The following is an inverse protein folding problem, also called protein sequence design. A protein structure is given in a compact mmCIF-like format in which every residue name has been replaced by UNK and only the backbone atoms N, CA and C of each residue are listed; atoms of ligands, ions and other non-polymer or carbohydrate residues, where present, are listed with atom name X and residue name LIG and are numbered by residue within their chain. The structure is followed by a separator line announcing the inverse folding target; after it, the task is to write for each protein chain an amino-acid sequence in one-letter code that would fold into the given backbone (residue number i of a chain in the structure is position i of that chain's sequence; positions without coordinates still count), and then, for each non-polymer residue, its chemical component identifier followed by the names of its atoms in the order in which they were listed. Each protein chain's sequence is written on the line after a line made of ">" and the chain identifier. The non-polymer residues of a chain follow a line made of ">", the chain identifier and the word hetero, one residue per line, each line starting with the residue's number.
data_IF_429209032106
#
_entry.id   IF_429209032106
#
_cell.length_a   1.000
_cell.length_b   1.000
_cell.length_c   1.000
_cell.angle_alpha   90.00
_cell.angle_beta   90.00
_cell.angle_gamma   90.00
#
_symmetry.space_group_name_H-M   'P 1'
#
loop_
_entity.id
_entity.type
_entity.pdbx_description
1 polymer ?
#
# COMPACT_ATOMS: atom_id res chain seq x y z
N UNK A 1 1.14 -31.73 6.52
CA UNK A 1 -0.06 -32.01 6.02
C UNK A 1 0.10 -31.68 4.74
N UNK A 2 -0.53 -32.03 3.35
CA UNK A 2 -0.60 -31.69 1.86
C UNK A 2 -1.67 -30.70 1.49
N UNK A 3 -1.71 -29.62 1.58
CA UNK A 3 -2.67 -28.78 1.29
C UNK A 3 -3.79 -28.61 -0.80
N UNK A 4 -4.40 -28.75 -0.03
CA UNK A 4 -5.15 -28.98 -2.00
C UNK A 4 -5.00 -27.53 -2.40
N UNK A 5 -4.72 -26.30 -1.71
CA UNK A 5 -4.83 -25.10 -2.96
C UNK A 5 -3.40 -24.29 -1.96
N UNK A 6 -2.76 -23.74 -3.18
CA UNK A 6 -1.54 -22.35 -3.02
C UNK A 6 -2.26 -21.20 -3.53
N UNK A 7 -2.23 -19.93 -2.82
CA UNK A 7 -2.20 -18.99 -2.82
C UNK A 7 -1.15 -17.73 -2.83
N UNK A 8 -0.36 -17.57 -3.69
CA UNK A 8 0.22 -16.32 -3.43
C UNK A 8 -0.43 -14.74 -3.66
N UNK A 9 -0.31 -14.10 -2.85
CA UNK A 9 -0.57 -12.77 -2.59
C UNK A 9 0.62 -11.77 -2.27
N UNK A 10 0.71 -10.83 -3.58
CA UNK A 10 1.81 -10.34 -3.43
C UNK A 10 1.77 -9.33 -2.54
N UNK A 11 3.26 -8.83 -1.86
CA UNK A 11 3.25 -7.25 -1.65
C UNK A 11 3.37 -6.34 -2.96
N UNK A 12 3.35 -4.78 -2.57
CA UNK A 12 3.45 -4.09 -3.29
C UNK A 12 4.14 -2.87 -3.13
N UNK A 13 4.61 -2.31 -4.19
CA UNK A 13 5.23 -0.70 -3.98
C UNK A 13 4.53 0.16 -4.40
N UNK A 14 4.51 1.40 -4.01
CA UNK A 14 4.00 2.79 -4.81
C UNK A 14 4.69 3.60 -4.98
N UNK A 15 5.36 3.95 -6.30
CA UNK A 15 6.61 4.67 -6.64
C UNK A 15 5.79 6.39 -6.73
N UNK A 16 4.19 6.62 -7.22
CA UNK A 16 3.84 8.02 -7.52
C UNK A 16 2.52 7.96 -7.08
N UNK A 17 1.40 8.68 -6.83
CA UNK A 17 0.31 9.03 -6.00
C UNK A 17 0.36 8.25 -4.25
N UNK A 18 1.52 8.22 -3.64
CA UNK A 18 1.43 8.11 -2.26
C UNK A 18 0.16 9.10 -1.56
N UNK A 19 -0.51 8.64 -0.32
CA UNK A 19 -0.91 9.21 0.44
C UNK A 19 -2.21 10.17 -0.11
N UNK A 20 -2.82 10.26 -1.28
CA UNK A 20 -3.68 10.85 -2.16
C UNK A 20 -5.15 9.56 -2.68
N UNK A 21 -5.26 8.40 -2.68
CA UNK A 21 -6.12 7.51 -2.91
C UNK A 21 -7.16 7.59 -1.70
N UNK A 22 -6.98 7.78 -0.27
CA UNK A 22 -7.89 8.35 0.80
C UNK A 22 -8.51 9.48 0.50
N UNK A 23 -8.51 9.93 -0.52
CA UNK A 23 -8.83 11.46 -1.35
C UNK A 23 -9.49 10.98 -2.12
N UNK A 24 -9.41 10.10 -3.20
CA UNK A 24 -9.88 9.55 -4.28
C UNK A 24 -9.02 10.38 -5.39
N UNK A 25 -7.68 10.79 -5.02
CA UNK A 25 -6.64 10.88 -5.83
C UNK A 25 -6.21 9.41 -7.04
N UNK A 26 -5.53 10.09 -8.28
CA UNK A 26 -4.87 8.91 -8.96
C UNK A 26 -3.51 8.65 -8.45
N UNK A 27 -3.25 7.21 -8.60
CA UNK A 27 -2.10 6.52 -8.01
C UNK A 27 -1.81 5.00 -9.18
N UNK A 28 -0.30 5.03 -8.50
CA UNK A 28 0.39 4.12 -9.47
C UNK A 28 1.06 3.32 -8.94
N UNK A 29 1.24 1.21 -9.10
CA UNK A 29 2.35 0.89 -8.46
C UNK A 29 2.35 -0.57 -9.14
N UNK A 30 3.10 -1.26 -8.42
CA UNK A 30 3.69 -2.92 -8.41
C UNK A 30 3.26 -3.51 -7.51
N UNK A 31 2.80 -4.81 -7.86
CA UNK A 31 2.84 -5.79 -7.10
C UNK A 31 4.64 -6.46 -7.29
N UNK A 32 4.92 -6.83 -6.26
CA UNK A 32 6.34 -7.23 -6.87
C UNK A 32 6.10 -8.75 -6.13
N UNK A 33 7.51 -9.61 -6.41
CA UNK A 33 7.54 -11.18 -6.45
C UNK A 33 8.10 -11.70 -4.76
N UNK A 34 7.71 -10.59 -3.92
CA UNK A 34 7.82 -11.06 -2.35
C UNK A 34 6.05 -10.85 -2.28
N UNK A 35 5.81 -12.05 -0.97
CA UNK A 35 4.66 -11.75 -0.26
C UNK A 35 4.04 -12.62 0.45
N UNK A 36 2.39 -12.88 0.59
CA UNK A 36 2.65 -13.63 1.53
C UNK A 36 1.73 -15.00 0.92
N UNK A 37 2.47 -16.05 1.18
CA UNK A 37 1.72 -17.36 1.14
C UNK A 37 0.84 -17.90 1.81
N UNK A 38 -0.32 -18.86 1.65
CA UNK A 38 -1.33 -19.14 2.36
C UNK A 38 -1.71 -20.67 1.15
N UNK A 39 -1.47 -21.78 1.81
CA UNK A 39 -1.44 -22.70 1.81
C UNK A 39 -3.09 -23.39 2.68
N UNK A 40 -4.10 -24.06 2.29
CA UNK A 40 -4.95 -24.22 2.73
C UNK A 40 -5.81 -25.70 2.02
N UNK A 41 -7.03 -26.21 2.72
CA UNK A 41 -7.28 -27.19 2.35
C UNK A 41 -9.15 -26.68 3.09
N UNK A 42 -10.29 -26.75 2.12
CA UNK A 42 -11.42 -26.47 2.65
C UNK A 42 -12.20 -27.77 3.38
N UNK A 43 -12.80 -27.45 4.06
CA UNK A 43 -13.81 -28.26 5.04
C UNK A 43 -15.35 -27.90 5.05
N UNK A 44 -16.02 -29.02 5.37
CA UNK A 44 -17.56 -28.98 5.25
C UNK A 44 -18.34 -28.35 6.52
N UNK A 45 -17.09 -28.81 7.64
CA UNK A 45 -18.08 -28.39 8.54
C UNK A 45 -18.11 -26.09 9.04
N UNK A 46 -17.39 -25.74 8.40
CA UNK A 46 -17.69 -24.35 8.46
C UNK A 46 -16.56 -24.11 9.30
N UNK A 47 -15.81 -24.74 9.83
CA UNK A 47 -14.29 -23.97 10.86
C UNK A 47 -13.32 -23.70 10.07
N UNK A 48 -12.88 -22.42 10.49
CA UNK A 48 -11.67 -21.79 9.82
C UNK A 48 -10.88 -21.73 11.32
N UNK A 49 -9.42 -22.74 10.70
CA UNK A 49 -8.62 -23.15 11.31
C UNK A 49 -7.43 -22.56 10.79
N UNK A 50 -6.19 -21.59 10.99
CA UNK A 50 -5.20 -21.00 10.77
C UNK A 50 -4.15 -20.78 11.92
N UNK A 51 -2.94 -21.66 11.01
CA UNK A 51 -1.46 -21.34 11.87
C UNK A 51 -0.66 -20.28 10.81
N UNK A 52 0.19 -19.71 11.75
CA UNK A 52 1.09 -18.90 10.74
C UNK A 52 2.83 -19.34 10.82
N UNK A 53 3.68 -19.39 10.03
CA UNK A 53 4.81 -19.49 9.91
C UNK A 53 5.90 -17.96 10.62
N UNK A 54 4.84 -16.69 10.57
CA UNK A 54 5.34 -15.76 10.60
C UNK A 54 5.33 -14.96 12.00
N UNK A 55 3.60 -15.26 12.33
CA UNK A 55 2.92 -14.79 14.02
C UNK A 55 2.54 -15.96 14.79
N UNK A 56 2.93 -16.24 16.10
CA UNK A 56 2.52 -16.96 17.34
C UNK A 56 1.29 -16.73 17.60
N UNK A 57 0.55 -18.34 17.50
CA UNK A 57 -1.14 -18.51 18.05
C UNK A 57 -1.48 -19.38 16.47
N UNK A 58 -2.54 -19.63 16.87
CA UNK A 58 -3.34 -20.47 16.43
C UNK A 58 -4.65 -19.25 15.98
N UNK A 59 -5.42 -19.19 14.77
CA UNK A 59 -6.78 -18.84 14.87
C UNK A 59 -7.64 -19.93 14.52
N UNK A 60 -8.69 -20.01 15.60
CA UNK A 60 -9.83 -20.65 15.50
C UNK A 60 -11.40 -19.72 15.30
N UNK A 61 -12.09 -20.25 14.03
CA UNK A 61 -13.55 -19.58 14.20
C UNK A 61 -14.73 -19.95 13.15
N UNK A 62 -15.85 -19.63 13.88
CA UNK A 62 -16.68 -20.71 12.75
C UNK A 62 -17.37 -19.28 11.68
N UNK A 63 -16.75 -19.82 10.32
CA UNK A 63 -17.13 -18.65 9.31
C UNK A 63 -18.84 -18.81 8.96
N UNK A 64 -19.90 -19.78 9.49
CA UNK A 64 -21.11 -19.56 9.21
C UNK A 64 -22.00 -18.60 10.49
N UNK A 65 -20.75 -18.24 11.16
CA UNK A 65 -21.64 -17.20 12.76
C UNK A 65 -22.03 -16.04 12.16
N UNK A 66 -22.46 -15.17 12.94
CA UNK A 66 -22.46 -13.52 12.34
C UNK A 66 -20.89 -13.24 12.61
N UNK A 67 -21.41 -11.80 12.94
CA UNK A 67 -19.63 -10.58 12.79
C UNK A 67 -18.67 -11.10 14.17
N UNK A 68 -18.04 -11.62 14.35
CA UNK A 68 -16.83 -12.04 15.27
C UNK A 68 -16.42 -10.70 15.83
N UNK A 69 -15.86 -10.41 16.78
CA UNK A 69 -15.04 -9.59 18.14
C UNK A 69 -13.49 -9.71 17.36
N UNK A 70 -13.30 -8.52 17.67
CA UNK A 70 -11.58 -8.17 16.91
C UNK A 70 -11.23 -8.85 18.43
N UNK A 71 -9.91 -9.59 18.22
CA UNK A 71 -8.94 -9.90 19.07
C UNK A 71 -7.67 -9.10 19.01
N UNK A 72 -7.52 -7.95 18.37
CA UNK A 72 -6.31 -7.34 17.97
C UNK A 72 -5.16 -7.85 17.71
N UNK A 73 -5.42 -9.20 16.78
CA UNK A 73 -4.17 -9.81 16.48
C UNK A 73 -4.43 -10.09 15.49
N UNK A 74 -3.27 -11.41 14.19
CA UNK A 74 -3.28 -11.39 12.90
C UNK A 74 -4.23 -12.13 12.39
N UNK A 75 -5.19 -12.71 13.54
CA UNK A 75 -6.56 -13.14 12.77
C UNK A 75 -7.40 -12.49 12.48
N UNK A 76 -7.08 -11.07 13.33
CA UNK A 76 -8.48 -10.60 12.43
C UNK A 76 -8.45 -10.15 10.87
N UNK A 77 -7.79 -10.10 10.51
CA UNK A 77 -7.74 -10.35 8.77
C UNK A 77 -8.48 -11.56 8.51
N UNK A 78 -8.53 -12.48 8.92
CA UNK A 78 -8.82 -13.31 8.20
C UNK A 78 -10.61 -13.03 8.81
N UNK A 79 -11.31 -12.71 9.55
CA UNK A 79 -12.11 -12.31 10.34
C UNK A 79 -12.80 -11.10 9.95
N UNK A 80 -12.36 -10.30 8.96
CA UNK A 80 -12.36 -9.19 7.92
C UNK A 80 -12.76 -9.65 6.70
N UNK A 81 -12.00 -10.35 6.29
CA UNK A 81 -12.19 -10.93 4.89
C UNK A 81 -13.59 -12.16 4.74
N UNK A 82 -13.98 -12.83 5.91
CA UNK A 82 -14.99 -13.34 6.23
C UNK A 82 -16.27 -12.03 6.33
N UNK A 83 -16.21 -11.39 7.22
CA UNK A 83 -17.27 -10.28 7.54
C UNK A 83 -17.28 -9.41 5.94
N UNK A 84 -16.91 -8.87 5.17
CA UNK A 84 -16.85 -8.51 4.10
C UNK A 84 -17.45 -9.72 2.95
N UNK A 85 -16.78 -10.49 3.16
CA UNK A 85 -17.91 -11.58 2.29
C UNK A 85 -19.12 -11.49 2.59
N UNK A 86 -19.28 -12.37 3.57
CA UNK A 86 -20.42 -12.36 4.20
C UNK A 86 -22.22 -11.40 3.90
N UNK A 87 -21.50 -10.56 3.95
CA UNK A 87 -22.11 -9.40 3.28
C UNK A 87 -23.17 -9.11 2.06
N UNK A 88 -22.43 -10.30 1.00
CA UNK A 88 -22.69 -10.70 -0.01
C UNK A 88 -23.34 -11.79 -0.26
N UNK A 89 -22.54 -13.34 0.34
CA UNK A 89 -22.47 -14.27 0.31
C UNK A 89 -22.96 -15.12 1.33
N UNK A 90 -23.83 -16.28 1.05
CA UNK A 90 -23.69 -17.03 2.20
C UNK A 90 -22.26 -18.35 2.47
N UNK A 91 -21.57 -17.92 3.52
CA UNK A 91 -20.67 -18.97 3.33
C UNK A 91 -20.85 -20.30 4.63
N UNK A 92 -20.58 -21.22 3.94
CA UNK A 92 -21.15 -22.79 4.70
C UNK A 92 -19.68 -23.46 5.13
N UNK A 93 -18.52 -23.31 3.80
CA UNK A 93 -17.11 -24.27 4.09
C UNK A 93 -16.37 -23.00 4.73
N UNK A 94 -15.29 -23.81 5.55
CA UNK A 94 -14.31 -23.38 6.37
C UNK A 94 -12.78 -23.91 5.33
N UNK A 95 -12.15 -23.10 6.17
CA UNK A 95 -10.98 -23.79 5.51
C UNK A 95 -9.60 -24.15 6.92
N UNK A 96 -8.71 -24.99 6.40
CA UNK A 96 -7.96 -25.13 7.27
C UNK A 96 -6.60 -25.07 6.70
N UNK A 97 -5.86 -24.35 6.69
CA UNK A 97 -4.52 -23.67 6.31
C UNK A 97 -3.22 -23.51 7.32
N UNK A 98 -2.05 -23.06 6.51
CA UNK A 98 -0.90 -22.27 7.17
C UNK A 98 -0.88 -21.05 5.89
N UNK A 99 -0.28 -19.90 6.80
CA UNK A 99 -0.30 -18.65 6.59
C UNK A 99 1.57 -18.24 6.45
N UNK A 100 2.07 -17.98 5.69
CA UNK A 100 3.77 -17.50 5.39
C UNK A 100 3.76 -15.76 4.76
N UNK A 101 4.55 -15.03 5.71
CA UNK A 101 5.03 -13.82 5.10
C UNK A 101 6.42 -13.90 4.54
N UNK A 102 6.88 -13.87 3.22
CA UNK A 102 8.41 -13.61 2.67
C UNK A 102 9.56 -12.51 3.06
N UNK A 103 8.77 -11.54 3.67
CA UNK A 103 10.01 -10.42 3.87
C UNK A 103 9.20 -9.98 5.71
N UNK A 104 10.16 -9.25 6.19
CA UNK A 104 9.32 -8.48 7.53
C UNK A 104 8.44 -7.46 7.44
N UNK A 105 7.57 -7.25 8.46
CA UNK A 105 6.40 -6.75 8.33
C UNK A 105 6.35 -5.17 8.51
N UNK A 106 6.00 -4.45 7.62
CA UNK A 106 6.25 -2.83 7.87
C UNK A 106 6.11 -2.10 6.26
N UNK A 107 5.93 -1.02 5.68
CA UNK A 107 5.63 -0.70 4.61
C UNK A 107 5.13 -1.37 3.39
N UNK A 108 5.19 -2.86 3.21
CA UNK A 108 4.78 -3.02 1.70
C UNK A 108 3.26 -3.89 1.80
N UNK A 109 2.58 -3.23 2.83
CA UNK A 109 0.91 -3.64 2.95
C UNK A 109 0.75 -5.08 3.31
N UNK A 110 1.75 -5.57 3.86
CA UNK A 110 1.22 -7.21 4.49
C UNK A 110 -0.44 -7.58 4.96
N UNK A 111 -0.77 -6.34 5.32
CA UNK A 111 -2.25 -6.35 5.97
C UNK A 111 -3.30 -6.59 4.87
N UNK A 112 -2.98 -5.89 3.82
CA UNK A 112 -4.02 -6.21 2.69
C UNK A 112 -3.37 -7.37 1.66
N UNK A 113 -2.17 -7.89 1.64
CA UNK A 113 -1.76 -9.15 1.31
C UNK A 113 -2.65 -10.30 2.22
N UNK A 114 -2.52 -10.33 2.94
CA UNK A 114 -3.25 -11.37 3.68
C UNK A 114 -4.43 -11.45 3.76
N UNK A 115 -5.34 -10.44 4.10
CA UNK A 115 -6.86 -9.77 3.60
C UNK A 115 -7.42 -10.68 1.89
N UNK A 116 -6.45 -10.33 1.05
CA UNK A 116 -6.41 -10.77 -0.42
C UNK A 116 -6.48 -12.00 -0.38
N UNK A 117 -5.37 -12.55 0.45
CA UNK A 117 -5.40 -14.32 -0.17
C UNK A 117 -6.51 -15.21 1.24
N UNK A 118 -6.96 -14.41 2.16
CA UNK A 118 -8.04 -15.00 2.76
C UNK A 118 -9.73 -14.93 2.11
N UNK A 119 -9.52 -13.48 1.44
CA UNK A 119 -10.64 -13.00 0.61
C UNK A 119 -10.90 -14.44 -0.37
N UNK A 120 -10.10 -14.66 -1.56
CA UNK A 120 -9.44 -15.41 -2.57
C UNK A 120 -9.78 -16.94 -2.09
N UNK A 121 -9.33 -17.43 -0.83
CA UNK A 121 -9.43 -18.96 -0.18
C UNK A 121 -10.95 -18.73 0.31
N UNK A 122 -11.66 -17.99 0.69
CA UNK A 122 -13.03 -18.33 1.91
C UNK A 122 -13.89 -18.02 -0.14
N UNK A 123 -14.04 -17.55 -0.88
CA UNK A 123 -14.57 -17.64 -1.93
C UNK A 123 -14.22 -18.52 -2.57
N UNK A 124 -13.01 -18.93 -2.64
CA UNK A 124 -12.73 -20.53 -3.40
C UNK A 124 -13.54 -21.80 -2.74
N UNK A 125 -13.11 -21.78 -1.64
CA UNK A 125 -14.17 -22.99 -0.36
C UNK A 125 -15.53 -23.42 -0.45
N UNK A 126 -15.89 -21.96 -0.93
CA UNK A 126 -17.79 -21.77 -1.07
C UNK A 126 -17.84 -21.74 -2.46
N UNK A 127 -16.89 -22.02 -3.86
CA UNK A 127 -17.48 -21.42 -4.94
C UNK A 127 -18.15 -20.61 -5.74
N UNK A 128 -17.39 -19.27 -4.61
CA UNK A 128 -17.90 -18.17 -5.33
C UNK A 128 -16.39 -17.66 -6.25
N UNK A 129 -17.07 -17.26 -7.34
CA UNK A 129 -16.30 -16.44 -8.38
C UNK A 129 -16.35 -15.24 -7.93
N UNK A 130 -15.20 -14.45 -8.02
CA UNK A 130 -15.05 -13.21 -7.72
C UNK A 130 -14.34 -12.62 -9.21
N UNK A 131 -14.00 -11.02 -9.54
CA UNK A 131 -13.27 -11.08 -10.33
C UNK A 131 -12.50 -10.18 -9.69
N UNK A 132 -11.32 -9.79 -10.53
CA UNK A 132 -10.04 -9.27 -9.73
C UNK A 132 -10.34 -8.03 -8.68
N UNK A 133 -11.46 -7.32 -9.60
CA UNK A 133 -11.25 -6.07 -8.93
C UNK A 133 -12.75 -5.92 -7.91
N UNK A 134 -13.51 -7.09 -7.65
CA UNK A 134 -14.23 -7.54 -6.68
C UNK A 134 -13.22 -7.73 -5.58
N UNK A 135 -12.32 -8.79 -5.77
CA UNK A 135 -11.27 -8.94 -4.52
C UNK A 135 -11.15 -7.61 -3.59
N UNK A 136 -10.45 -6.83 -4.58
CA UNK A 136 -10.03 -5.28 -4.37
C UNK A 136 -10.99 -4.60 -3.34
N UNK A 137 -12.36 -4.46 -3.87
CA UNK A 137 -13.44 -3.84 -3.10
C UNK A 137 -13.82 -4.45 -1.92
N UNK A 138 -13.87 -5.70 -2.05
CA UNK A 138 -14.30 -6.55 -0.87
C UNK A 138 -12.74 -6.37 0.25
N UNK A 139 -11.67 -6.74 0.01
CA UNK A 139 -10.78 -6.39 1.01
C UNK A 139 -9.97 -5.03 1.71
N UNK A 140 -10.71 -4.04 0.66
CA UNK A 140 -10.58 -2.79 1.10
C UNK A 140 -11.96 -2.14 1.59
N UNK A 141 -12.87 -2.97 2.02
CA UNK A 141 -14.49 -2.80 2.85
C UNK A 141 -13.60 -3.26 3.78
N UNK A 142 -12.81 -4.69 4.32
CA UNK A 142 -12.74 -5.39 5.20
C UNK A 142 -11.70 -4.70 5.84
N UNK A 143 -10.90 -4.31 5.24
CA UNK A 143 -9.61 -3.25 5.96
C UNK A 143 -10.15 -2.03 7.00
N UNK A 144 -11.10 -1.58 5.99
CA UNK A 144 -11.99 0.42 6.42
C UNK A 144 -12.91 -0.55 7.32
N UNK A 145 -13.86 -1.23 7.64
CA UNK A 145 -14.63 -1.41 8.57
C UNK A 145 -14.39 -2.56 9.35
N UNK A 146 -14.10 -3.16 9.57
CA UNK A 146 -13.96 -4.37 10.37
C UNK A 146 -12.22 -4.34 11.13
N UNK A 147 -11.18 -4.26 10.21
CA UNK A 147 -10.01 -3.49 11.09
C UNK A 147 -9.52 -2.01 11.55
N UNK A 148 -10.58 -1.00 10.52
CA UNK A 148 -10.78 0.45 10.86
C UNK A 148 -9.74 1.50 10.65
N UNK A 149 -8.85 0.74 9.45
CA UNK A 149 -8.05 1.72 8.60
C UNK A 149 -8.61 2.37 7.85
N UNK A 150 -8.79 3.88 7.54
CA UNK A 150 -9.20 4.42 6.70
C UNK A 150 -8.32 4.82 5.26
N UNK A 151 -8.35 3.68 4.85
CA UNK A 151 -7.43 3.56 3.52
C UNK A 151 -8.15 3.88 2.09
N UNK A 152 -7.30 4.01 1.48
CA UNK A 152 -8.16 3.87 -0.19
C UNK A 152 -8.09 2.29 -0.79
N UNK A 153 -7.88 2.49 -2.14
CA UNK A 153 -7.96 1.33 -2.76
C UNK A 153 -6.31 1.21 -3.09
N UNK A 154 -5.20 1.74 -2.89
CA UNK A 154 -3.80 1.57 -3.77
C UNK A 154 -3.75 0.32 -3.26
N UNK A 155 -3.38 -0.48 -2.33
CA UNK A 155 -2.76 -1.12 -1.74
C UNK A 155 -3.60 -2.88 -2.31
N UNK A 156 -4.47 -2.65 -2.11
CA UNK A 156 -5.47 -3.85 -2.75
C UNK A 156 -5.31 -4.08 -3.96
N UNK A 157 -5.56 -2.70 -5.08
CA UNK A 157 -5.35 -2.73 -6.50
C UNK A 157 -4.02 -3.38 -6.38
N UNK A 158 -2.87 -2.98 -6.59
CA UNK A 158 -1.84 -3.31 -6.94
C UNK A 158 -1.35 -4.84 -6.67
N UNK A 159 -1.78 -5.40 -5.21
CA UNK A 159 -1.89 -6.70 -5.07
C UNK A 159 -2.64 -7.66 -6.01
N UNK A 160 -3.67 -6.94 -6.14
CA UNK A 160 -4.71 -7.79 -6.93
C UNK A 160 -4.76 -8.03 -8.50
N UNK A 161 -4.80 -6.95 -9.18
CA UNK A 161 -4.17 -6.31 -10.35
C UNK A 161 -3.40 -6.54 -11.07
N UNK A 162 -1.93 -5.90 -10.43
CA UNK A 162 -0.61 -6.27 -10.93
C UNK A 162 -0.46 -6.73 -11.85
N UNK A 163 0.56 -6.51 -13.08
CA UNK A 163 1.25 -7.22 -13.25
C UNK A 163 2.43 -7.19 -13.56
N UNK A 164 3.56 -8.31 -14.13
CA UNK A 164 4.83 -8.21 -13.76
C UNK A 164 5.50 -7.25 -14.56
N UNK A 165 5.01 -7.05 -16.24
CA UNK A 165 5.80 -6.10 -17.19
C UNK A 165 4.87 -4.96 -17.20
N UNK A 166 4.05 -4.61 -16.18
CA UNK A 166 2.65 -3.21 -16.09
C UNK A 166 3.61 -2.07 -15.09
N UNK A 167 3.27 -0.99 -14.88
CA UNK A 167 2.79 -0.44 -13.84
C UNK A 167 1.38 -0.13 -13.72
N UNK A 168 0.69 -0.34 -12.80
CA UNK A 168 -0.61 -0.42 -12.64
C UNK A 168 -1.30 1.67 -12.48
N UNK A 169 -1.96 1.71 -13.01
CA UNK A 169 -2.73 3.19 -13.00
C UNK A 169 -4.22 2.72 -12.73
N UNK A 170 -4.41 3.63 -11.49
CA UNK A 170 -5.77 3.58 -10.91
C UNK A 170 -6.62 5.21 -10.33
N UNK A 171 -7.01 5.33 -11.32
CA UNK A 171 -8.31 6.56 -10.32
C UNK A 171 -9.39 5.92 -9.57
N UNK A 172 -9.21 6.40 -8.28
CA UNK A 172 -9.83 5.90 -7.10
C UNK A 172 -11.47 6.59 -7.06
N UNK A 173 -11.44 7.70 -7.52
CA UNK A 173 -12.75 8.01 -7.70
C UNK A 173 -13.80 7.49 -8.94
N UNK A 174 -13.05 7.58 -9.91
CA UNK A 174 -14.39 6.29 -11.04
C UNK A 174 -13.61 4.80 -11.05
N UNK A 175 -13.08 4.46 -10.06
CA UNK A 175 -12.41 2.83 -9.92
C UNK A 175 -11.63 2.67 -11.59
N UNK A 176 -11.65 3.16 -12.61
CA UNK A 176 -10.39 3.22 -13.44
C UNK A 176 -9.80 3.03 -13.34
N UNK A 177 -9.33 1.58 -14.08
CA UNK A 177 -7.71 1.41 -14.22
C UNK A 177 -7.06 0.66 -14.98
N UNK A 178 -5.77 0.81 -15.66
CA UNK A 178 -4.79 -0.02 -16.41
C UNK A 178 -3.66 -0.43 -16.27
N UNK A 179 -2.90 -1.29 -16.97
CA UNK A 179 -1.63 -1.48 -16.91
C UNK A 179 -1.04 -0.98 -18.04
N UNK A 180 -0.20 -0.10 -17.55
CA UNK A 180 1.06 0.62 -18.90
C UNK A 180 1.43 -0.35 -18.74
N UNK A 181 2.27 -1.04 -20.14
CA UNK A 181 3.24 -2.07 -20.21
C UNK A 181 4.54 -1.04 -19.93
N UNK A 182 5.95 -1.60 -19.28
CA UNK A 182 6.89 -1.00 -19.93
C UNK A 182 7.26 -1.05 -21.44
N UNK A 183 8.15 0.53 -21.23
CA UNK A 183 8.38 0.67 -22.68
C UNK A 183 9.29 -0.39 -23.28
N UNK A 184 9.98 -1.03 -23.97
CA UNK A 184 11.07 -2.03 -24.48
C UNK A 184 12.29 -1.15 -24.47
N UNK A 185 12.31 0.13 -24.89
CA UNK A 185 13.47 1.27 -24.51
C UNK A 185 13.59 1.68 -23.15
N UNK A 186 12.92 1.26 -21.83
CA UNK A 186 13.54 1.98 -20.74
C UNK A 186 14.44 1.01 -20.24
N UNK A 187 15.87 1.96 -20.01
CA UNK A 187 16.41 1.07 -19.14
C UNK A 187 16.34 0.42 -18.29
N UNK A 188 17.10 -0.87 -17.79
CA UNK A 188 16.61 -2.00 -16.76
C UNK A 188 16.67 -1.39 -15.25
N UNK A 189 16.21 -1.64 -14.40
CA UNK A 189 16.29 -1.61 -13.19
C UNK A 189 15.68 -2.51 -12.18
N UNK A 190 16.10 -2.44 -11.27
CA UNK A 190 15.78 -3.45 -9.94
C UNK A 190 15.47 -2.28 -8.86
N UNK A 191 14.63 -3.05 -7.95
CA UNK A 191 13.61 -2.54 -6.74
C UNK A 191 14.60 -2.81 -5.48
N UNK A 192 15.25 -1.73 -4.70
CA UNK A 192 15.74 -2.07 -3.49
C UNK A 192 15.03 -1.29 -2.65
N UNK A 193 14.50 -2.72 -1.22
CA UNK A 193 13.56 -2.28 -0.22
C UNK A 193 14.51 -2.32 1.13
N UNK A 194 14.44 -1.03 1.56
CA UNK A 194 15.62 -1.15 2.73
C UNK A 194 14.61 -0.56 4.48
N UNK A 195 14.61 -1.77 4.61
CA UNK A 195 13.87 -1.63 6.35
C UNK A 195 14.57 -0.96 6.70
N UNK A 196 13.70 -0.01 7.66
CA UNK A 196 14.89 0.17 8.78
C UNK A 196 15.55 0.42 10.01
N UNK A 197 14.78 -0.87 10.04
CA UNK A 197 14.74 -1.96 11.52
C UNK A 197 14.14 -1.34 12.47
N UNK A 198 13.03 -0.15 12.20
CA UNK A 198 12.24 0.31 13.73
C UNK A 198 11.27 -0.99 13.55
N UNK A 199 10.90 -1.24 14.80
CA UNK A 199 10.07 -2.55 15.12
C UNK A 199 8.96 -2.22 15.77
N UNK A 200 9.04 -0.84 16.77
CA UNK A 200 7.87 -0.01 17.55
C UNK A 200 6.96 0.13 16.98
N UNK A 201 6.21 -0.04 16.92
CA UNK A 201 4.58 -0.60 17.04
C UNK A 201 4.01 1.25 17.39
N UNK A 202 3.96 2.04 16.60
CA UNK A 202 3.63 3.39 16.84
C UNK A 202 1.66 3.09 16.56
N UNK A 203 1.15 2.60 18.26
CA UNK A 203 -0.52 2.13 18.08
C UNK A 203 -0.52 3.84 17.78
N UNK A 204 -1.46 3.93 16.98
CA UNK A 204 -1.73 5.40 16.59
C UNK A 204 -0.61 5.72 15.83
N UNK A 205 -0.67 5.63 14.50
CA UNK A 205 -0.32 6.02 13.80
C UNK A 205 -1.01 7.41 13.19
N UNK A 206 -0.36 8.44 12.74
CA UNK A 206 -1.04 10.03 12.56
C UNK A 206 -1.68 9.66 11.42
N UNK A 207 -2.00 8.61 10.72
CA UNK A 207 -2.52 8.42 9.25
C UNK A 207 -3.66 8.72 9.53
N UNK A 208 -4.55 7.99 10.23
CA UNK A 208 -6.19 8.54 10.35
C UNK A 208 -6.50 9.92 10.65
N UNK A 209 -5.06 10.66 11.08
CA UNK A 209 -5.65 12.15 11.47
C UNK A 209 -5.15 12.97 10.32
N UNK A 210 -3.95 12.15 9.39
CA UNK A 210 -3.60 13.06 7.92
C UNK A 210 -4.52 12.94 7.13
N UNK A 211 -5.85 11.65 7.20
CA UNK A 211 -6.60 11.64 6.27
C UNK A 211 -7.75 12.41 6.74
N UNK A 212 -8.18 12.79 7.99
CA UNK A 212 -9.10 13.86 8.87
C UNK A 212 -8.36 15.65 8.24
N UNK A 213 -7.26 15.83 8.57
CA UNK A 213 -6.73 16.86 7.74
C UNK A 213 -6.87 16.86 6.33
N UNK A 214 -6.85 16.12 5.62
CA UNK A 214 -7.10 16.10 3.53
C UNK A 214 -8.61 16.49 3.70
N UNK A 215 -9.39 15.78 4.56
CA UNK A 215 -11.02 16.32 4.65
C UNK A 215 -11.37 17.31 5.07
N UNK A 216 -10.89 18.15 6.23
CA UNK A 216 -10.61 19.34 6.67
C UNK A 216 -10.14 20.53 5.54
N UNK A 217 -9.30 20.25 4.79
CA UNK A 217 -8.61 20.89 4.20
C UNK A 217 -9.70 21.15 2.77
N UNK A 218 -10.38 20.11 2.53
CA UNK A 218 -11.55 19.82 1.41
C UNK A 218 -12.60 20.72 1.98
N UNK A 219 -13.47 21.06 2.67
CA UNK A 219 -14.28 21.50 3.68
C UNK A 219 -14.00 22.98 3.92
N UNK A 220 -12.67 23.63 4.32
CA UNK A 220 -12.03 24.91 4.50
C UNK A 220 -12.42 25.74 2.95
N UNK A 221 -11.84 24.87 1.75
CA UNK A 221 -12.24 25.17 0.20
C UNK A 221 -13.55 25.99 0.03
N UNK A 222 -14.46 24.98 0.71
CA UNK A 222 -15.89 24.60 0.20
C UNK A 222 -16.10 25.94 1.33
N UNK A 223 -15.95 25.75 2.15
CA UNK A 223 -16.79 27.50 3.40
C UNK A 223 -16.04 29.05 3.24
N UNK A 224 -14.38 28.69 2.20
CA UNK A 224 -14.53 29.42 1.77
C UNK A 224 -15.03 30.07 0.83
N UNK A 225 -15.19 29.53 -0.28
CA UNK A 225 -16.06 29.96 -1.46
C UNK A 225 -17.50 30.02 -0.86
N UNK A 226 -18.15 29.81 0.36
CA UNK A 226 -19.16 30.17 0.13
C UNK A 226 -20.31 29.03 -0.56
N UNK A 227 -19.53 27.72 -0.65
CA UNK A 227 -20.39 27.16 -1.16
C UNK A 227 -20.68 25.73 0.12
N UNK A 228 -22.44 25.11 -0.19
CA UNK A 228 -22.46 23.77 0.55
C UNK A 228 -21.64 23.13 0.95
N UNK A 229 -21.45 23.15 2.47
CA UNK A 229 -20.45 21.90 3.26
C UNK A 229 -21.40 20.52 2.81
N UNK A 230 -20.50 19.27 2.31
CA UNK A 230 -20.99 18.07 2.14
C UNK A 230 -20.62 17.42 3.39
N UNK A 231 -21.43 16.15 3.70
CA UNK A 231 -21.12 15.64 4.86
C UNK A 231 -19.61 14.85 4.92
N UNK A 232 -18.75 15.36 5.98
CA UNK A 232 -17.68 15.43 6.23
C UNK A 232 -16.78 14.15 5.70
N UNK A 233 -17.85 12.89 5.82
CA UNK A 233 -16.88 11.54 5.54
C UNK A 233 -16.72 11.59 4.27
N UNK A 234 -17.91 12.12 3.69
CA UNK A 234 -18.16 11.84 1.85
C UNK A 234 -17.81 13.41 0.98
N UNK A 235 -16.71 13.71 2.04
CA UNK A 235 -15.48 15.31 1.25
C UNK A 235 -14.51 14.77 0.89
N UNK A 236 -14.14 14.82 -0.16
CA UNK A 236 -12.76 14.71 -0.85
C UNK A 236 -11.65 15.99 -1.27
N UNK A 237 -10.53 15.73 -1.38
CA UNK A 237 -10.02 16.60 -2.19
C UNK A 237 -10.77 16.85 -3.97
N UNK A 238 -10.43 15.27 -4.06
CA UNK A 238 -10.57 15.16 -5.28
C UNK A 238 -12.16 16.23 -5.95
N UNK A 239 -13.02 16.20 -5.26
CA UNK A 239 -14.15 16.84 -5.16
C UNK A 239 -14.21 18.59 -5.83
N UNK A 240 -12.85 18.82 -5.14
CA UNK A 240 -12.87 20.15 -4.65
C UNK A 240 -11.75 21.10 -6.01
N UNK A 241 -11.79 21.70 -7.26
CA UNK A 241 -11.16 22.29 -8.14
C UNK A 241 -10.05 22.94 -7.52
N UNK A 242 -8.26 22.39 -8.13
CA UNK A 242 -7.14 23.22 -7.81
C UNK A 242 -7.35 24.33 -7.73
N UNK A 243 -8.02 24.84 -8.95
CA UNK A 243 -8.40 26.86 -8.55
C UNK A 243 -8.97 27.11 -7.57
N UNK A 244 -10.02 26.57 -6.67
CA UNK A 244 -10.81 26.60 -5.94
C UNK A 244 -9.75 26.44 -4.90
N UNK A 245 -8.65 25.64 -4.05
CA UNK A 245 -7.94 25.25 -3.58
C UNK A 245 -7.07 26.78 -3.31
N UNK A 246 -6.30 26.93 -4.96
CA UNK A 246 -5.25 28.13 -4.94
C UNK A 246 -5.59 29.70 -4.39
N UNK A 247 -7.38 29.19 -4.79
CA UNK A 247 -7.43 31.20 -4.72
C UNK A 247 -8.23 31.09 -3.07
N UNK A 248 -7.54 30.18 -2.05
CA UNK A 248 -7.83 30.53 -0.64
C UNK A 248 -7.11 29.77 -0.12
N UNK A 249 -5.88 29.39 -0.46
CA UNK A 249 -4.44 28.91 0.52
C UNK A 249 -3.88 29.28 1.51
N UNK A 250 -3.83 30.68 0.93
CA UNK A 250 -3.21 31.37 2.04
C UNK A 250 -3.96 32.14 2.98
N UNK A 251 -5.34 31.74 3.30
CA UNK A 251 -6.67 31.99 3.82
C UNK A 251 -7.05 30.23 4.82
N UNK A 252 -6.06 29.19 4.64
CA UNK A 252 -6.34 28.66 5.22
C UNK A 252 -5.12 28.42 6.43
N UNK A 253 -5.05 28.07 7.49
CA UNK A 253 -4.50 26.91 8.46
C UNK A 253 -3.74 26.30 7.49
N UNK A 254 -2.19 26.64 7.76
CA UNK A 254 -1.00 25.91 7.01
C UNK A 254 -0.84 24.36 6.64
N UNK A 255 -1.14 23.71 8.36
CA UNK A 255 -1.38 22.69 8.04
C UNK A 255 -2.03 21.84 7.13
N UNK A 256 -3.57 22.49 6.49
CA UNK A 256 -4.51 21.90 5.49
C UNK A 256 -3.86 22.38 4.39
N UNK A 257 -3.88 23.85 4.32
CA UNK A 257 -2.95 24.30 3.42
C UNK A 257 -2.02 23.22 2.96
N UNK A 258 -1.16 22.54 3.19
CA UNK A 258 0.06 21.46 3.01
C UNK A 258 -0.25 20.32 3.22
N UNK A 259 -1.76 19.83 3.09
CA UNK A 259 -2.46 18.37 2.79
C UNK A 259 -2.85 18.65 1.51
N UNK A 260 -3.49 19.34 1.15
CA UNK A 260 -3.99 20.01 -0.18
C UNK A 260 -2.58 19.83 -0.96
N UNK A 261 -2.14 21.24 -0.52
CA UNK A 261 -0.44 21.00 -1.87
C UNK A 261 -0.13 19.59 -2.03
N UNK A 262 0.06 19.03 -0.79
CA UNK A 262 0.53 17.62 -1.23
C UNK A 262 -0.46 16.97 -2.48
N UNK A 263 -1.95 16.65 -2.08
CA UNK A 263 -2.90 16.18 -3.17
C UNK A 263 -2.98 16.58 -4.46
N UNK A 264 -2.88 17.97 -4.86
CA UNK A 264 -2.58 18.43 -6.33
C UNK A 264 -1.57 18.37 -6.74
N UNK A 265 -0.22 18.34 -6.02
CA UNK A 265 1.20 18.38 -6.73
C UNK A 265 1.16 16.91 -7.24
N UNK A 266 0.74 15.98 -6.17
CA UNK A 266 0.91 14.28 -6.08
C UNK A 266 -0.25 13.98 -7.53
N UNK A 267 -0.86 14.25 -8.19
CA UNK A 267 -1.90 14.05 -9.08
C UNK A 267 -1.14 14.51 -10.34
N UNK A 268 -0.59 15.63 -10.25
CA UNK A 268 0.13 16.44 -11.68
C UNK A 268 1.54 15.42 -11.39
N UNK A 269 2.20 14.99 -10.49
CA UNK A 269 3.28 13.84 -10.47
C UNK A 269 3.25 12.51 -11.21
N UNK A 270 2.37 12.44 -10.60
CA UNK A 270 0.99 10.70 -11.06
C UNK A 270 1.48 10.81 -12.74
N UNK A 271 0.68 11.88 -13.12
CA UNK A 271 -0.02 12.11 -14.85
C UNK A 271 1.54 12.49 -15.64
N UNK A 272 2.76 12.94 -15.11
CA UNK A 272 3.89 13.33 -15.59
C UNK A 272 4.70 11.70 -15.11
N UNK A 273 4.25 11.19 -14.29
CA UNK A 273 5.28 9.73 -14.26
C UNK A 273 5.18 8.91 -15.56
N UNK A 274 3.37 8.58 -15.60
CA UNK A 274 2.60 7.71 -16.25
C UNK A 274 3.27 8.04 -17.82
N UNK A 275 3.49 9.65 -18.36
CA UNK A 275 3.89 9.66 -19.37
C UNK A 275 5.21 9.60 -19.58
N UNK A 276 6.53 9.65 -18.69
CA UNK A 276 7.62 9.23 -18.29
C UNK A 276 7.66 7.61 -18.47
N UNK A 277 6.94 6.87 -18.29
CA UNK A 277 6.81 5.46 -18.27
C UNK A 277 6.44 4.88 -19.56
N UNK A 278 5.17 5.67 -19.65
CA UNK A 278 5.02 5.06 -21.32
C UNK A 278 6.07 5.42 -22.84
N UNK A 279 6.86 6.62 -22.50
CA UNK A 279 7.70 6.94 -23.05
C UNK A 279 9.45 6.36 -22.84
N UNK A 280 9.70 5.83 -21.96
CA UNK A 280 10.56 4.99 -21.32
C UNK A 280 11.88 5.95 -20.40
N UNK A 281 11.11 6.98 -20.30
CA UNK A 281 12.30 8.11 -19.62
C UNK A 281 12.32 7.31 -18.14
N UNK A 282 12.98 6.38 -17.45
CA UNK A 282 13.06 6.30 -16.62
C UNK A 282 13.62 7.19 -15.41
N UNK A 283 14.74 8.17 -15.76
CA UNK A 283 15.05 9.25 -14.94
C UNK A 283 14.27 10.16 -14.82
N UNK A 284 13.17 10.85 -15.41
CA UNK A 284 12.11 11.47 -15.31
C UNK A 284 11.24 10.90 -13.53
N UNK A 285 11.21 9.67 -14.37
CA UNK A 285 9.71 8.54 -13.69
C UNK A 285 10.47 8.56 -12.03
N UNK A 286 12.03 8.34 -11.90
CA UNK A 286 12.69 8.11 -10.54
C UNK A 286 12.85 9.76 -10.18
N UNK A 287 13.19 10.30 -10.86
CA UNK A 287 12.89 12.22 -10.22
C UNK A 287 11.57 12.53 -9.28
N UNK A 288 10.51 12.05 -10.03
CA UNK A 288 9.16 12.37 -9.59
C UNK A 288 8.81 11.38 -8.56
N UNK A 289 9.47 10.56 -8.30
CA UNK A 289 9.36 9.65 -6.88
C UNK A 289 10.32 10.72 -6.04
N UNK A 290 11.50 11.02 -6.28
CA UNK A 290 11.95 11.68 -5.12
C UNK A 290 11.21 13.00 -4.46
N UNK A 291 10.53 13.96 -5.84
CA UNK A 291 10.01 14.93 -5.77
C UNK A 291 8.58 14.71 -4.62
N UNK A 292 7.83 13.37 -5.03
CA UNK A 292 6.94 13.15 -4.48
C UNK A 292 7.04 12.75 -2.81
N UNK A 293 8.02 11.87 -2.72
CA UNK A 293 8.64 11.90 -1.15
C UNK A 293 9.21 13.33 -0.46
N UNK A 294 10.10 14.32 -0.84
CA UNK A 294 9.57 15.61 -0.62
C UNK A 294 8.60 16.46 -0.34
N UNK A 295 7.60 15.99 -1.02
CA UNK A 295 6.12 16.11 -0.75
C UNK A 295 5.38 15.56 0.37
N UNK A 296 5.85 14.36 0.30
CA UNK A 296 5.18 13.20 1.95
C UNK A 296 6.08 13.62 3.02
N UNK A 297 7.63 14.50 3.12
CA UNK A 297 8.09 14.58 4.21
C UNK A 297 7.49 16.47 4.56
N UNK A 298 7.28 17.22 3.69
CA UNK A 298 7.21 18.38 3.81
C UNK A 298 5.79 19.06 4.03
N UNK A 299 4.82 18.64 3.09
CA UNK A 299 3.64 18.50 3.07
C UNK A 299 2.43 17.15 3.64
N UNK A 300 3.23 16.26 3.21
CA UNK A 300 2.05 15.57 3.78
C UNK A 300 2.60 14.99 5.61
N UNK A 301 3.61 15.73 5.95
CA UNK A 301 4.29 15.40 7.02
C UNK A 301 4.19 14.06 7.82
N UNK A 302 4.90 13.11 7.02
CA UNK A 302 5.38 11.62 7.45
C UNK A 302 6.69 11.68 6.80
N UNK A 303 7.21 10.53 7.67
CA UNK A 303 8.61 10.48 7.80
C UNK A 303 8.69 10.33 9.11
N UNK A 304 10.22 9.35 9.74
CA UNK A 304 10.28 8.98 10.83
C UNK A 304 11.73 9.33 10.59
N UNK A 305 12.74 9.79 11.39
CA UNK A 305 14.35 9.96 11.33
C UNK A 305 15.16 9.15 10.74
N UNK A 306 14.59 7.88 10.84
CA UNK A 306 15.51 6.70 10.04
C UNK A 306 15.18 6.87 8.69
N UNK A 307 13.18 6.88 8.09
CA UNK A 307 13.07 7.11 6.93
C UNK A 307 13.84 8.11 6.07
N UNK A 308 13.87 9.06 6.74
CA UNK A 308 14.14 10.14 6.43
C UNK A 308 15.65 10.16 5.81
N UNK A 309 16.52 9.66 6.90
CA UNK A 309 18.33 9.55 6.57
C UNK A 309 17.84 8.51 5.43
N UNK A 310 17.28 7.21 5.11
CA UNK A 310 17.11 6.33 4.29
C UNK A 310 17.31 6.94 2.84
N UNK A 311 15.88 7.98 2.42
CA UNK A 311 15.41 8.54 1.56
C UNK A 311 16.67 9.81 0.76
N UNK A 312 17.54 10.14 2.01
CA UNK A 312 18.49 11.70 1.92
C UNK A 312 19.92 10.58 1.34
N UNK A 313 20.26 9.81 2.16
CA UNK A 313 21.22 8.40 1.47
C UNK A 313 21.10 7.72 0.05
N UNK A 314 19.18 7.33 -0.50
CA UNK A 314 19.46 6.93 -1.58
C UNK A 314 19.26 8.23 -2.25
N UNK A 315 19.12 9.50 -2.39
CA UNK A 315 19.05 10.30 -3.18
C UNK A 315 20.95 10.70 -3.63
N UNK A 316 21.36 10.28 -2.51
CA UNK A 316 22.97 10.97 -2.55
C UNK A 316 23.80 10.10 -3.56
N UNK A 317 22.96 8.76 -3.47
CA UNK A 317 23.78 7.46 -4.53
C UNK A 317 23.81 7.69 -6.06
N UNK A 318 24.72 7.48 -6.88
CA UNK A 318 24.89 6.75 -8.10
C UNK A 318 23.95 5.70 -8.30
N UNK A 319 23.39 6.02 -9.76
CA UNK A 319 22.80 4.33 -10.07
C UNK A 319 21.70 4.57 -9.37
N UNK A 320 20.63 5.39 -8.43
CA UNK A 320 19.52 5.40 -8.01
C UNK A 320 18.78 6.31 -8.56
N UNK A 321 17.93 5.75 -9.40
CA UNK A 321 16.79 6.45 -10.33
C UNK A 321 15.98 7.77 -9.51
N UNK A 322 15.40 6.91 -8.62
CA UNK A 322 14.29 7.67 -7.58
C UNK A 322 14.00 6.45 -6.63
N UNK A 323 13.52 7.34 -5.55
CA UNK A 323 13.37 6.36 -4.34
C UNK A 323 12.20 7.42 -3.59
N UNK A 324 11.14 6.48 -2.45
CA UNK A 324 10.59 7.30 -1.32
C UNK A 324 10.57 6.20 0.04
N UNK A 325 9.48 6.66 0.83
CA UNK A 325 8.93 5.66 1.89
C UNK A 325 7.89 4.89 1.21
N UNK A 326 8.17 3.96 1.38
CA UNK A 326 6.90 2.88 1.58
C UNK A 326 5.58 3.12 2.32
N UNK A 327 4.67 2.91 1.70
CA UNK A 327 3.46 2.52 2.89
C UNK A 327 3.45 3.93 3.76
N UNK A 328 2.78 4.00 4.82
CA UNK A 328 2.29 4.99 5.77
C UNK A 328 3.69 6.07 5.78
N UNK A 329 4.56 5.88 5.77
CA UNK A 329 5.91 6.17 5.81
C UNK A 329 5.87 7.42 7.11
N UNK A 330 5.06 6.59 8.32
CA UNK A 330 5.79 6.65 9.49
C UNK A 330 6.90 5.49 10.36
N UNK A 331 6.62 3.89 9.66
CA UNK A 331 7.74 3.29 10.13
C UNK A 331 7.96 2.26 8.51
N UNK A 332 8.89 1.18 8.64
CA UNK A 332 9.41 0.11 8.28
C UNK A 332 10.50 0.57 6.55
N UNK A 333 10.08 0.94 5.42
CA UNK A 333 10.75 0.57 4.43
C UNK A 333 10.64 1.91 3.72
N UNK A 334 11.68 2.37 3.01
CA UNK A 334 11.96 2.90 1.68
C UNK A 334 12.19 2.37 0.75
N UNK A 335 12.00 2.24 -0.72
CA UNK A 335 12.07 1.56 -1.74
C UNK A 335 13.01 2.69 -2.93
N UNK A 336 13.53 2.06 -3.62
CA UNK A 336 14.67 2.81 -4.78
C UNK A 336 14.41 1.84 -5.62
N UNK A 337 14.37 2.64 -7.09
CA UNK A 337 14.81 2.39 -8.62
C UNK A 337 15.89 2.37 -8.92
N UNK A 338 17.03 1.16 -8.70
CA UNK A 338 18.37 1.00 -9.00
C UNK A 338 18.42 0.47 -10.08
N UNK A 339 19.57 1.14 -10.91
CA UNK A 339 20.44 0.68 -11.65
C UNK A 339 20.97 -0.39 -11.15
N UNK A 340 20.72 -1.86 -11.86
CA UNK A 340 21.22 -3.37 -11.99
C UNK A 340 22.88 -3.09 -11.98
N UNK A 341 23.72 -2.58 -12.66
CA UNK A 341 25.07 -2.32 -12.50
C UNK A 341 25.25 -1.64 -11.16
N UNK A 342 25.07 -0.84 -10.56
CA UNK A 342 25.61 -0.13 -9.53
C UNK A 342 24.64 -0.98 -7.84
N UNK A 343 24.20 -1.69 -8.24
CA UNK A 343 23.32 -2.40 -7.00
C UNK A 343 24.06 -2.63 -5.94
N UNK A 344 25.26 -3.42 -5.85
CA UNK A 344 25.74 -3.82 -4.98
C UNK A 344 26.55 -2.35 -4.71
N UNK A 345 26.50 -1.76 -5.15
CA UNK A 345 27.30 -0.27 -4.45
C UNK A 345 26.36 0.89 -3.81
N UNK A 346 25.12 0.61 -4.10
CA UNK A 346 24.20 1.19 -3.90
C UNK A 346 24.09 0.46 -2.27
N UNK A 347 24.17 -0.79 -2.07
CA UNK A 347 23.73 -1.64 -0.87
C UNK A 347 24.89 -1.27 0.48
N UNK A 348 25.89 -1.58 -0.15
CA UNK A 348 27.38 -1.21 0.49
C UNK A 348 26.94 0.18 0.93
N UNK A 349 26.83 1.17 0.33
CA UNK A 349 26.85 2.83 0.62
C UNK A 349 26.02 2.57 1.40
N UNK A 350 24.65 2.54 1.09
CA UNK A 350 23.42 2.48 2.34
C UNK A 350 23.65 2.72 3.79
N UNK A 351 24.27 0.76 3.26
CA UNK A 351 23.89 0.03 5.17
C UNK A 351 25.00 0.83 6.11
N UNK A 352 26.02 1.29 5.25
CA UNK A 352 27.38 1.72 5.98
C UNK A 352 27.30 3.46 6.72
N UNK A 353 26.50 4.20 5.73
CA UNK A 353 26.06 5.40 6.02
C UNK A 353 24.75 5.97 6.87
N UNK A 354 23.85 5.01 6.46
CA UNK A 354 22.54 4.22 7.54
C UNK A 354 23.23 4.40 8.98
N UNK A 355 23.70 2.87 9.22
CA UNK A 355 24.10 2.71 10.24
C UNK A 355 25.33 3.32 10.80
N UNK A 356 26.19 4.62 10.47
CA UNK A 356 26.89 5.67 11.12
C UNK A 356 25.94 6.10 11.91
N UNK A 357 24.89 6.49 11.16
CA UNK A 357 23.57 7.66 11.85
C UNK A 357 22.98 6.60 13.17
N UNK A 358 23.08 5.29 13.03
CA UNK A 358 21.94 4.15 13.68
C UNK A 358 22.62 3.01 14.08
N UNK A 359 23.40 2.99 14.58
CA UNK A 359 23.87 2.16 14.99
C UNK A 359 23.04 0.93 15.68
N UNK A 360 22.20 1.11 16.76
CA UNK A 360 21.18 0.49 17.04
C UNK A 360 20.64 -0.53 16.23
N UNK A 361 20.20 0.02 15.46
CA UNK A 361 19.33 -0.99 13.71
C UNK A 361 20.39 -2.10 13.13
N UNK A 362 21.84 -2.13 13.86
CA UNK A 362 22.39 -3.10 12.99
C UNK A 362 21.93 -4.47 12.48
N UNK A 363 21.55 -5.11 13.84
CA UNK A 363 20.44 -6.00 13.79
C UNK A 363 19.42 -6.41 12.75
N UNK A 364 18.18 -5.24 12.97
CA UNK A 364 17.26 -4.85 12.24
C UNK A 364 17.33 -4.54 10.77
N UNK A 365 17.72 -3.62 10.58
CA UNK A 365 18.06 -3.09 9.48
C UNK A 365 18.23 -4.15 8.19
N UNK A 366 17.27 -4.27 7.07
CA UNK A 366 17.31 -5.75 6.04
C UNK A 366 17.43 -4.12 4.84
N UNK A 367 17.69 -5.29 3.90
CA UNK A 367 17.72 -4.80 2.86
C UNK A 367 17.43 -6.47 1.47
N UNK A 368 16.55 -5.94 0.66
CA UNK A 368 16.02 -7.03 0.04
C UNK A 368 16.07 -6.45 -1.20
N UNK A 369 16.59 -6.70 -2.69
CA UNK A 369 15.97 -6.47 -3.94
C UNK A 369 15.05 -7.80 -4.53
N UNK A 370 14.21 -7.17 -4.86
CA UNK A 370 13.04 -7.35 -5.64
C UNK A 370 12.62 -6.83 -7.02
N UNK A 371 11.71 -7.47 -7.75
CA UNK A 371 11.29 -7.34 -9.38
C UNK A 371 9.77 -6.86 -9.34
N UNK A 372 9.07 -6.16 -10.27
CA UNK A 372 7.69 -6.19 -10.35
C UNK A 372 7.07 -7.88 -10.64
N UNK A 373 5.91 -8.39 -10.38
CA UNK A 373 5.15 -10.02 -10.63
C UNK A 373 3.65 -9.76 -10.66
N UNK A 374 3.01 -10.24 -10.91
CA UNK A 374 1.74 -10.25 -11.40
C UNK A 374 0.66 -10.73 -9.96
N UNK A 375 -0.57 -10.28 -10.01
CA UNK A 375 -1.07 -10.16 -8.82
C UNK A 375 -1.35 -11.29 -8.04
N UNK A 376 -2.08 -11.20 -7.27
CA UNK A 376 -3.04 -12.34 -6.31
C UNK A 376 -3.23 -13.43 -7.29
N UNK A 377 -2.93 -14.59 -6.59
CA UNK A 377 -3.24 -15.62 -7.59
C UNK A 377 -3.07 -17.40 -6.78
N UNK A 378 -3.61 -17.88 -7.67
CA UNK A 378 -3.32 -19.76 -7.27
C UNK A 378 -2.14 -20.40 -7.86
N UNK A 379 -1.39 -21.19 -7.32
CA UNK A 379 0.17 -21.44 -7.38
C UNK A 379 -0.38 -23.00 -8.03
#
# INVERSE_FOLDING_TARGET
>A
MEFQYHIFSPYRVCPLGAHVDHQHGIVTGFAINKGVDLWFTPNEDGKVHLESRTFDGVVDFDITKGTLVREMHWGDYARGAKYALKKRFDLKKGINGVVQGSLPVGGLSSSAAVLIAYVMAFAKANDIMLQPFEVVKIASEAEREYIGLNNGLLDQACIALGKKDGLLFLDCDSDDYRIIRRNPEMKEFEIGIFFSGLTRSLVNSDYNLRVYECKTAAWNVLAYQNQPLKEFNKTFLRDIPKESYEACKDRMPARFARRAEHFYSEDRRVRQGVTAWETGNLELFGKLCFDSCESSIHNYECGSPELIAIYEIMRSLEGVYGGRFSGAGFKGACIALVDPACKENVEKELIRQYLEKFPEYEKTFKVFWVKPDDGARFV
#
